data_IF_763696730360
#
_entry.id   IF_763696730360
#
_cell.length_a   1.000
_cell.length_b   1.000
_cell.length_c   1.000
_cell.angle_alpha   90.00
_cell.angle_beta   90.00
_cell.angle_gamma   90.00
#
_symmetry.space_group_name_H-M   'P 1'
#
loop_
_entity.id
_entity.type
_entity.pdbx_description
1 polymer ?
#
# COMPACT_ATOMS: atom_id res chain seq x y z
N UNK A 1 -0.74 19.56 2.98
CA UNK A 1 -2.13 18.73 2.76
C UNK A 1 -2.79 20.27 3.06
N UNK A 2 -3.21 21.10 2.09
CA UNK A 2 -4.22 22.17 2.92
C UNK A 2 -5.39 21.51 2.94
N UNK A 3 -5.94 21.86 4.30
CA UNK A 3 -6.94 21.52 4.71
C UNK A 3 -8.10 22.59 4.11
N UNK A 4 -9.18 21.82 3.07
CA UNK A 4 -10.06 22.73 2.44
C UNK A 4 -10.52 24.66 3.72
N UNK A 5 -10.22 25.65 2.85
CA UNK A 5 -10.41 26.65 3.49
C UNK A 5 -11.70 26.97 3.76
N UNK A 6 -13.07 26.29 3.37
CA UNK A 6 -14.06 26.75 3.54
C UNK A 6 -14.30 25.39 4.83
N UNK A 7 -15.26 25.75 5.44
CA UNK A 7 -16.05 24.35 6.29
C UNK A 7 -17.41 24.18 5.63
N UNK A 8 -17.19 23.18 5.64
CA UNK A 8 -18.03 22.66 4.96
C UNK A 8 -19.56 21.77 6.02
N UNK A 9 -20.60 22.75 5.40
CA UNK A 9 -21.84 22.47 6.30
C UNK A 9 -22.54 21.25 6.39
N UNK A 10 -23.06 20.59 7.70
CA UNK A 10 -23.06 18.76 7.15
C UNK A 10 -24.57 19.26 8.00
N UNK A 11 -25.33 19.50 6.73
CA UNK A 11 -26.71 19.55 7.46
C UNK A 11 -27.68 18.02 7.29
N UNK A 12 -28.71 17.97 8.38
CA UNK A 12 -29.24 16.97 8.01
C UNK A 12 -29.23 15.79 6.63
N UNK A 13 -29.74 16.49 5.89
CA UNK A 13 -30.63 16.64 4.58
C UNK A 13 -28.97 15.69 3.64
N UNK A 14 -28.01 16.83 4.04
CA UNK A 14 -26.53 16.39 3.03
C UNK A 14 -25.99 15.10 3.91
N UNK A 15 -26.25 15.18 4.95
CA UNK A 15 -25.72 13.45 5.41
C UNK A 15 -26.36 12.68 5.11
N UNK A 16 -27.48 12.32 5.02
CA UNK A 16 -28.44 11.15 4.47
C UNK A 16 -28.10 10.96 3.34
N UNK A 17 -27.60 12.08 2.39
CA UNK A 17 -27.95 11.96 0.96
C UNK A 17 -25.86 11.26 0.57
N UNK A 18 -25.25 11.63 1.32
CA UNK A 18 -24.32 11.23 1.39
C UNK A 18 -23.36 9.88 2.42
N UNK A 19 -24.60 9.25 2.84
CA UNK A 19 -24.82 8.23 3.28
C UNK A 19 -25.22 7.31 2.05
N UNK A 20 -26.59 7.70 1.66
CA UNK A 20 -26.92 6.95 0.13
C UNK A 20 -26.04 6.69 -0.45
N UNK A 21 -24.82 7.82 -0.98
CA UNK A 21 -24.02 7.40 -1.81
C UNK A 21 -22.64 6.86 -1.83
N UNK A 22 -22.14 6.91 -0.53
CA UNK A 22 -21.36 5.63 0.13
C UNK A 22 -21.52 4.36 0.21
N UNK A 23 -22.71 4.08 -0.05
CA UNK A 23 -23.62 2.71 0.87
C UNK A 23 -23.50 2.45 1.70
N UNK A 24 -24.58 2.03 2.27
CA UNK A 24 -24.65 1.54 4.19
C UNK A 24 -23.98 0.65 4.55
N UNK A 25 -23.34 -0.43 3.64
CA UNK A 25 -22.31 -1.33 4.03
C UNK A 25 -20.88 -0.71 4.33
N UNK A 26 -20.62 0.10 3.62
CA UNK A 26 -19.53 0.79 3.65
C UNK A 26 -19.35 1.93 4.62
N UNK A 27 -20.29 2.90 4.58
CA UNK A 27 -20.91 3.93 5.97
C UNK A 27 -20.67 2.89 7.67
N UNK A 28 -21.42 1.99 7.08
CA UNK A 28 -21.76 0.75 8.48
C UNK A 28 -20.42 0.73 8.95
N UNK A 29 -19.24 0.65 8.55
CA UNK A 29 -17.74 0.86 9.57
C UNK A 29 -17.52 1.38 9.77
N UNK A 30 -18.34 2.89 10.13
CA UNK A 30 -17.67 4.02 10.51
C UNK A 30 -18.59 4.62 11.17
N UNK A 31 -19.64 4.16 11.54
CA UNK A 31 -21.14 3.89 12.53
C UNK A 31 -20.71 3.94 13.85
N UNK A 32 -20.22 2.01 13.94
CA UNK A 32 -19.73 1.89 15.17
C UNK A 32 -18.80 2.53 15.77
N UNK A 33 -17.60 2.64 15.22
CA UNK A 33 -16.70 3.44 15.90
C UNK A 33 -17.13 5.21 16.21
N UNK A 34 -18.31 5.61 15.76
CA UNK A 34 -19.11 6.87 15.78
C UNK A 34 -19.92 7.20 17.22
N UNK A 35 -20.26 6.11 17.27
CA UNK A 35 -21.18 5.83 18.35
C UNK A 35 -22.56 5.85 17.90
N UNK A 36 -22.98 6.18 16.45
CA UNK A 36 -23.84 5.88 15.69
C UNK A 36 -24.26 7.40 15.57
N UNK A 37 -23.28 8.28 15.40
CA UNK A 37 -23.72 9.61 15.24
C UNK A 37 -23.04 9.78 13.67
N UNK A 38 -23.76 9.60 12.98
CA UNK A 38 -23.90 10.04 11.04
C UNK A 38 -22.85 10.72 11.18
N UNK A 39 -22.53 12.21 11.17
CA UNK A 39 -21.97 13.53 11.16
C UNK A 39 -20.31 12.80 11.43
N UNK A 40 -19.95 12.41 12.58
CA UNK A 40 -18.76 11.67 13.08
C UNK A 40 -18.36 10.58 12.29
N UNK A 41 -19.37 9.52 11.78
CA UNK A 41 -19.20 8.87 10.78
C UNK A 41 -18.49 9.06 9.18
N UNK A 42 -18.80 10.27 9.20
CA UNK A 42 -18.40 10.54 7.86
C UNK A 42 -17.42 12.22 7.89
N UNK A 43 -16.99 12.26 9.18
CA UNK A 43 -15.60 12.66 9.65
C UNK A 43 -14.43 11.71 9.33
N UNK A 44 -14.72 10.48 9.73
CA UNK A 44 -13.82 9.55 10.34
C UNK A 44 -13.70 8.79 8.80
N UNK A 45 -14.69 8.80 7.67
CA UNK A 45 -14.37 8.24 6.57
C UNK A 45 -13.95 9.32 5.83
N UNK A 46 -13.92 11.01 6.01
CA UNK A 46 -12.69 11.86 5.48
C UNK A 46 -11.39 11.51 5.79
N UNK A 47 -11.41 10.98 7.45
CA UNK A 47 -10.09 10.82 7.88
C UNK A 47 -9.16 10.00 7.53
N UNK A 48 -10.18 8.81 7.22
CA UNK A 48 -9.38 7.43 6.03
C UNK A 48 -9.11 7.89 4.94
N UNK A 49 -9.82 8.75 4.27
CA UNK A 49 -9.43 8.81 2.96
C UNK A 49 -7.87 9.46 2.91
N UNK A 50 -7.58 10.77 4.06
CA UNK A 50 -6.93 11.49 3.94
C UNK A 50 -5.09 10.42 4.65
N UNK A 51 -5.78 9.46 5.20
CA UNK A 51 -4.55 8.85 5.93
C UNK A 51 -4.52 7.74 4.64
N UNK A 52 -4.87 6.90 3.94
CA UNK A 52 -4.93 6.40 2.91
C UNK A 52 -4.00 7.12 1.62
N UNK A 53 -4.16 8.62 1.58
CA UNK A 53 -3.38 9.59 0.43
C UNK A 53 -2.11 9.96 1.20
N UNK A 54 -1.96 9.69 2.86
CA UNK A 54 -1.03 9.85 3.38
C UNK A 54 -0.04 9.03 2.80
N UNK A 55 -0.19 7.66 2.56
CA UNK A 55 0.45 6.50 2.46
C UNK A 55 0.98 6.32 1.11
N UNK A 56 0.55 7.19 0.48
CA UNK A 56 0.64 7.17 -1.60
C UNK A 56 1.91 6.95 -1.76
N UNK A 57 3.06 7.97 -1.13
CA UNK A 57 4.28 8.06 -1.45
C UNK A 57 5.33 7.05 -0.43
N UNK A 58 5.27 6.49 0.57
CA UNK A 58 5.50 5.71 1.34
C UNK A 58 5.39 4.09 0.45
N UNK A 59 4.16 3.67 -0.07
CA UNK A 59 3.91 2.55 -0.56
C UNK A 59 4.15 2.68 -2.27
N UNK A 60 4.28 3.47 -3.00
CA UNK A 60 4.47 3.52 -4.30
C UNK A 60 6.34 3.56 -4.17
N UNK A 61 6.80 4.32 -2.78
CA UNK A 61 8.22 4.05 -3.24
C UNK A 61 9.08 2.52 -2.68
N UNK A 62 8.19 2.03 -1.55
CA UNK A 62 8.76 0.57 -1.20
C UNK A 62 7.99 -0.18 -2.68
N UNK A 63 6.93 -0.05 -3.54
CA UNK A 63 7.07 -0.74 -4.39
C UNK A 63 7.88 -0.99 -5.79
N UNK A 64 8.36 0.37 -5.72
CA UNK A 64 9.21 1.01 -7.34
C UNK A 64 10.87 0.47 -6.75
N UNK A 65 11.22 0.35 -5.07
CA UNK A 65 12.20 -0.33 -4.51
C UNK A 65 12.29 -1.89 -4.80
N UNK A 66 11.57 -2.18 -4.26
CA UNK A 66 10.88 -4.24 -4.18
C UNK A 66 11.02 -4.23 -5.27
N UNK A 67 10.54 -4.16 -6.47
CA UNK A 67 10.40 -4.32 -7.93
C UNK A 67 11.93 -4.09 -8.78
N UNK A 68 12.54 -3.22 -8.42
CA UNK A 68 13.71 -2.92 -9.48
C UNK A 68 14.60 -3.49 -8.56
N UNK A 69 15.12 -4.09 -7.07
CA UNK A 69 15.74 -4.82 -6.72
C UNK A 69 15.57 -6.31 -7.06
N UNK A 70 13.98 -6.72 -7.14
CA UNK A 70 13.85 -8.24 -7.94
C UNK A 70 14.35 -8.17 -9.04
N UNK A 71 13.63 -7.40 -9.98
CA UNK A 71 14.25 -6.71 -11.16
C UNK A 71 15.30 -7.11 -11.70
N UNK A 72 16.57 -6.40 -10.66
CA UNK A 72 18.21 -7.01 -10.56
C UNK A 72 18.45 -8.18 -10.57
N UNK A 73 17.93 -9.04 -9.46
CA UNK A 73 17.92 -10.08 -9.33
C UNK A 73 17.92 -11.35 -10.33
N UNK A 74 17.04 -10.71 -10.89
CA UNK A 74 15.83 -11.86 -11.74
C UNK A 74 16.79 -11.77 -13.27
N UNK A 75 17.23 -10.30 -13.45
CA UNK A 75 18.40 -10.05 -14.42
C UNK A 75 19.70 -10.76 -14.83
N UNK A 76 20.30 -10.85 -12.80
CA UNK A 76 21.57 -11.40 -12.92
C UNK A 76 21.33 -13.22 -12.84
N UNK A 77 20.00 -13.71 -12.34
CA UNK A 77 19.70 -15.26 -12.61
C UNK A 77 19.69 -15.40 -14.25
N UNK A 78 18.60 -14.78 -14.68
CA UNK A 78 17.49 -15.59 -16.10
C UNK A 78 18.06 -14.66 -17.25
N UNK A 79 18.94 -13.76 -16.94
CA UNK A 79 19.36 -12.63 -18.58
C UNK A 79 18.50 -11.64 -17.99
N UNK A 80 18.67 -10.46 -19.14
CA UNK A 80 18.09 -8.99 -19.65
C UNK A 80 16.61 -9.14 -20.05
N UNK A 81 16.54 -10.16 -20.33
CA UNK A 81 15.33 -10.66 -21.29
C UNK A 81 14.24 -11.69 -20.22
N UNK A 82 14.80 -11.72 -18.83
CA UNK A 82 14.49 -12.69 -17.82
C UNK A 82 12.43 -13.04 -17.69
N UNK A 83 12.02 -11.81 -18.35
CA UNK A 83 10.22 -12.27 -18.38
C UNK A 83 9.81 -13.15 -19.81
N UNK A 84 10.80 -12.92 -20.33
CA UNK A 84 10.72 -13.81 -21.84
C UNK A 84 11.34 -15.37 -21.79
N UNK A 85 11.79 -15.44 -20.83
CA UNK A 85 12.98 -16.62 -20.83
C UNK A 85 12.50 -17.69 -20.13
N UNK A 86 12.48 -18.89 -21.19
CA UNK A 86 12.15 -19.95 -21.04
C UNK A 86 12.28 -20.35 -19.44
N UNK A 87 13.70 -20.52 -18.79
CA UNK A 87 14.10 -21.00 -17.76
C UNK A 87 13.46 -20.55 -16.05
N UNK A 88 13.06 -18.89 -16.74
CA UNK A 88 12.20 -18.00 -15.58
C UNK A 88 11.26 -18.78 -15.75
N UNK A 89 10.59 -19.03 -17.02
CA UNK A 89 8.71 -19.54 -16.88
C UNK A 89 8.63 -21.18 -16.29
N UNK A 90 9.82 -21.86 -15.95
CA UNK A 90 9.84 -23.26 -15.43
C UNK A 90 9.79 -23.29 -14.24
N UNK A 91 10.54 -21.96 -13.65
CA UNK A 91 10.52 -22.00 -12.08
C UNK A 91 9.21 -20.72 -11.54
N UNK A 92 8.36 -20.41 -12.32
CA UNK A 92 7.10 -19.56 -11.95
C UNK A 92 6.58 -20.94 -11.86
N UNK A 93 5.63 -20.37 -10.63
CA UNK A 93 4.09 -21.35 -10.96
C UNK A 93 2.82 -20.77 -11.54
N UNK A 94 2.06 -21.61 -11.74
CA UNK A 94 1.09 -21.11 -12.60
C UNK A 94 0.18 -19.80 -12.33
N UNK A 95 -0.25 -19.17 -11.08
CA UNK A 95 -0.69 -17.59 -10.76
C UNK A 95 0.16 -17.01 -11.38
N UNK A 96 1.24 -16.56 -11.03
CA UNK A 96 2.77 -16.36 -11.12
C UNK A 96 3.00 -16.30 -13.04
N UNK A 97 2.79 -17.08 -13.59
CA UNK A 97 3.12 -17.31 -14.50
C UNK A 97 1.87 -16.39 -15.52
N UNK A 98 1.01 -16.79 -15.58
CA UNK A 98 -0.59 -16.55 -15.75
C UNK A 98 -0.08 -14.64 -15.74
N UNK A 99 -0.19 -14.33 -14.62
CA UNK A 99 0.01 -12.77 -13.96
C UNK A 99 0.86 -12.09 -15.42
N UNK A 100 2.06 -12.95 -15.54
CA UNK A 100 3.28 -12.07 -16.08
C UNK A 100 2.37 -12.37 -17.88
N UNK A 101 2.23 -13.66 -18.57
CA UNK A 101 1.76 -13.88 -19.59
C UNK A 101 0.43 -12.55 -19.84
N UNK A 102 0.31 -12.50 -18.94
CA UNK A 102 -1.71 -11.40 -19.15
C UNK A 102 -0.70 -9.83 -19.31
N UNK A 103 0.45 -9.50 -18.60
CA UNK A 103 0.84 -8.26 -18.31
C UNK A 103 1.08 -8.30 -19.65
N UNK A 104 2.14 -9.21 -20.26
CA UNK A 104 2.37 -9.07 -21.89
C UNK A 104 2.13 -9.19 -22.63
N UNK A 105 0.76 -9.81 -22.79
CA UNK A 105 -0.12 -10.01 -23.68
C UNK A 105 -0.97 -8.18 -24.04
N UNK A 106 -0.97 -7.85 -22.75
CA UNK A 106 -2.08 -6.40 -22.49
C UNK A 106 -0.65 -5.30 -23.51
N UNK A 107 0.29 -5.74 -23.23
CA UNK A 107 1.68 -4.73 -23.60
C UNK A 107 1.32 -4.61 -25.23
N UNK A 108 1.75 -6.10 -25.20
CA UNK A 108 1.23 -6.44 -27.21
C UNK A 108 0.23 -6.08 -27.83
N UNK A 109 -1.10 -6.24 -27.08
CA UNK A 109 -2.27 -5.66 -27.61
C UNK A 109 -2.64 -4.31 -27.74
N UNK A 110 -2.21 -3.66 -26.91
CA UNK A 110 -1.23 -2.21 -27.14
C UNK A 110 -0.42 -1.40 -28.32
N UNK A 111 0.20 -2.35 -28.89
CA UNK A 111 0.67 -2.51 -30.05
C UNK A 111 2.06 -1.77 -29.13
N UNK A 112 2.64 -1.89 -28.45
CA UNK A 112 4.03 -1.96 -27.64
C UNK A 112 5.09 -3.08 -27.74
N UNK A 113 6.28 -2.73 -28.10
CA UNK A 113 7.43 -3.97 -28.13
C UNK A 113 7.70 -4.53 -26.40
N UNK A 114 7.36 -5.44 -25.96
CA UNK A 114 7.25 -6.41 -24.76
C UNK A 114 8.57 -6.33 -23.92
N UNK A 115 9.40 -5.17 -24.01
CA UNK A 115 10.59 -4.81 -23.56
C UNK A 115 10.45 -5.53 -21.75
N UNK A 116 11.49 -5.62 -21.09
CA UNK A 116 11.67 -5.98 -19.77
C UNK A 116 11.15 -5.21 -19.18
N UNK A 117 12.20 -3.49 -19.32
CA UNK A 117 11.16 -2.57 -18.48
C UNK A 117 10.04 -1.86 -18.74
N UNK A 118 8.98 -2.11 -19.44
CA UNK A 118 7.57 -2.18 -20.25
C UNK A 118 6.89 -3.07 -19.41
N UNK A 119 7.04 -4.50 -18.93
CA UNK A 119 6.50 -5.75 -18.23
C UNK A 119 6.59 -5.38 -16.91
N UNK A 120 8.14 -4.93 -16.37
CA UNK A 120 8.23 -4.88 -15.32
C UNK A 120 7.42 -4.25 -14.58
N UNK A 121 7.02 -2.36 -15.11
CA UNK A 121 6.18 -1.48 -14.62
C UNK A 121 4.97 -1.90 -14.78
N UNK A 122 4.82 -2.63 -15.91
CA UNK A 122 3.04 -3.64 -15.74
C UNK A 122 2.68 -4.75 -14.74
N UNK A 123 3.69 -4.91 -13.92
CA UNK A 123 3.67 -5.89 -13.09
C UNK A 123 3.41 -5.62 -11.59
N UNK A 124 2.03 -5.61 -10.79
CA UNK A 124 1.80 -5.34 -9.88
C UNK A 124 2.63 -5.92 -8.27
N UNK A 125 2.43 -5.37 -7.25
CA UNK A 125 3.15 -5.47 -6.33
C UNK A 125 2.45 -6.77 -5.86
N UNK A 126 1.83 -7.19 -6.26
CA UNK A 126 1.48 -8.90 -5.76
C UNK A 126 2.66 -10.02 -5.95
N UNK A 127 2.59 -9.47 -7.72
CA UNK A 127 3.91 -10.29 -8.43
C UNK A 127 5.40 -10.28 -7.47
N UNK A 128 5.27 -9.24 -7.27
CA UNK A 128 6.73 -9.17 -6.53
C UNK A 128 6.59 -9.78 -5.56
N UNK A 129 5.72 -9.50 -4.86
CA UNK A 129 5.18 -10.21 -3.16
C UNK A 129 5.22 -11.75 -3.76
N UNK A 130 4.99 -12.44 -4.49
CA UNK A 130 4.38 -13.94 -4.81
C UNK A 130 5.73 -14.39 -4.65
N UNK A 131 7.22 -13.88 -5.39
CA UNK A 131 8.38 -14.50 -5.38
C UNK A 131 8.99 -14.54 -4.17
N UNK A 132 8.82 -13.91 -2.95
CA UNK A 132 9.32 -14.51 -1.78
C UNK A 132 8.68 -15.56 -0.94
N UNK A 133 7.49 -16.79 -1.56
CA UNK A 133 7.01 -17.68 -1.25
C UNK A 133 8.12 -18.55 -1.12
N UNK A 134 8.00 -19.97 -0.43
CA UNK A 134 9.22 -20.60 0.19
C UNK A 134 9.71 -21.43 -1.08
N UNK A 135 8.88 -21.85 -2.12
CA UNK A 135 9.22 -22.47 -3.51
C UNK A 135 10.41 -21.91 -4.09
N UNK A 136 10.43 -20.34 -4.08
CA UNK A 136 11.45 -19.72 -5.14
C UNK A 136 12.27 -19.46 -4.02
N UNK A 137 12.93 -20.07 -2.74
CA UNK A 137 14.22 -19.77 -2.22
C UNK A 137 15.08 -20.26 -3.19
N UNK A 138 15.05 -21.91 -3.39
CA UNK A 138 16.28 -21.93 -4.00
C UNK A 138 16.71 -21.57 -5.37
N UNK A 139 15.53 -21.12 -5.87
CA UNK A 139 15.75 -20.74 -7.41
C UNK A 139 15.99 -19.36 -7.62
N UNK A 140 15.64 -18.54 -6.61
CA UNK A 140 15.97 -17.11 -6.51
C UNK A 140 16.87 -16.77 -5.25
N UNK A 141 16.69 -16.77 -3.83
CA UNK A 141 17.02 -16.37 -2.89
C UNK A 141 18.14 -17.04 -2.29
N UNK A 142 18.61 -18.04 -2.20
CA UNK A 142 19.18 -19.00 -1.95
C UNK A 142 20.77 -18.87 -1.44
N UNK A 143 21.34 -17.83 -2.47
CA UNK A 143 22.58 -17.03 -2.27
C UNK A 143 22.48 -15.32 -2.60
N UNK A 144 21.27 -14.81 -2.67
CA UNK A 144 20.58 -13.79 -3.45
C UNK A 144 19.82 -12.60 -2.38
N UNK A 145 19.74 -13.00 -1.43
CA UNK A 145 18.84 -12.25 -0.35
C UNK A 145 19.75 -10.87 0.11
N UNK A 146 20.69 -11.03 0.19
CA UNK A 146 22.10 -10.02 0.81
C UNK A 146 22.54 -9.45 -0.60
N UNK A 147 22.82 -9.87 -1.66
CA UNK A 147 22.80 -9.34 -2.96
C UNK A 147 21.46 -8.01 -3.33
N UNK A 148 20.12 -8.60 -2.87
CA UNK A 148 19.76 -7.90 -3.77
C UNK A 148 18.87 -7.00 -2.20
N UNK A 149 19.31 -7.33 -1.18
CA UNK A 149 19.18 -6.17 0.22
C UNK A 149 20.57 -5.81 0.63
N UNK A 150 21.42 -4.86 0.10
CA UNK A 150 23.07 -4.76 0.85
C UNK A 150 22.70 -4.84 2.27
N UNK A 151 21.76 -3.50 2.92
CA UNK A 151 22.02 -3.41 4.34
C UNK A 151 20.90 -4.47 4.91
N UNK A 152 20.56 -5.53 4.63
CA UNK A 152 20.01 -5.98 5.63
C UNK A 152 20.27 -6.84 6.50
N UNK A 153 19.85 -6.53 8.18
CA UNK A 153 20.42 -6.97 9.17
C UNK A 153 21.14 -8.82 8.97
N UNK A 154 22.08 -8.92 9.83
CA UNK A 154 22.96 -10.19 9.86
C UNK A 154 21.43 -10.94 10.55
N UNK A 155 21.75 -12.33 9.88
CA UNK A 155 20.34 -13.31 10.43
C UNK A 155 19.30 -13.33 10.16
N UNK A 156 18.75 -12.11 9.24
CA UNK A 156 17.38 -12.20 8.29
C UNK A 156 17.82 -12.81 7.51
N UNK A 157 16.05 -13.48 7.26
CA UNK A 157 15.90 -14.93 6.66
C UNK A 157 14.84 -13.83 5.27
N UNK A 158 14.75 -14.67 4.22
CA UNK A 158 14.03 -14.37 3.39
C UNK A 158 12.60 -14.46 4.10
N UNK A 159 12.00 -15.28 4.93
CA UNK A 159 10.90 -15.55 5.84
C UNK A 159 10.53 -14.28 6.32
N UNK A 160 11.36 -13.95 7.23
CA UNK A 160 10.92 -12.11 7.86
C UNK A 160 10.76 -11.28 6.64
N UNK A 161 11.35 -10.91 5.47
CA UNK A 161 11.69 -10.34 4.32
C UNK A 161 9.82 -10.42 3.70
N UNK A 162 9.56 -11.63 3.69
CA UNK A 162 8.42 -11.87 2.93
C UNK A 162 7.13 -11.45 3.93
N UNK A 163 7.23 -11.81 5.30
CA UNK A 163 6.70 -11.20 6.53
C UNK A 163 6.09 -9.40 5.85
N UNK A 164 7.15 -8.81 5.55
CA UNK A 164 7.45 -7.27 5.99
C UNK A 164 6.68 -7.08 4.40
N UNK A 165 7.08 -7.89 3.41
CA UNK A 165 6.45 -7.45 2.23
C UNK A 165 4.91 -7.91 2.17
N UNK A 166 4.67 -9.31 2.93
CA UNK A 166 3.07 -9.55 2.53
C UNK A 166 2.68 -8.56 3.70
N UNK A 167 2.64 -7.67 4.41
CA UNK A 167 2.03 -6.92 5.29
C UNK A 167 2.00 -5.57 4.56
N UNK A 168 2.91 -4.78 4.05
CA UNK A 168 2.91 -4.25 2.59
C UNK A 168 1.86 -4.42 1.67
N UNK A 169 2.15 -5.45 1.08
CA UNK A 169 0.90 -5.79 0.55
C UNK A 169 -0.80 -5.87 0.61
N UNK A 170 -0.29 -6.31 2.30
CA UNK A 170 -2.15 -6.21 2.48
C UNK A 170 -2.45 -4.69 2.93
N UNK A 171 -1.60 -3.14 3.10
CA UNK A 171 -1.71 -2.29 3.64
C UNK A 171 -1.92 -1.97 2.04
N UNK A 172 -1.08 -1.75 1.05
CA UNK A 172 -1.41 -1.38 -0.67
C UNK A 172 -2.65 -2.02 -0.94
N UNK A 173 -3.08 -2.89 -0.70
CA UNK A 173 -3.99 -3.57 -1.31
C UNK A 173 -5.33 -2.89 -0.55
N UNK A 174 -6.07 -2.35 0.30
CA UNK A 174 -6.70 -1.64 1.67
C UNK A 174 -6.76 -0.21 0.58
N UNK A 175 -5.62 0.36 0.33
CA UNK A 175 -5.55 1.73 0.37
C UNK A 175 -5.91 1.65 -1.26
N UNK A 176 -5.69 0.80 -2.01
CA UNK A 176 -6.07 0.97 -3.59
C UNK A 176 -7.35 0.75 -3.74
N UNK A 177 -7.80 0.02 -2.92
CA UNK A 177 -9.39 -0.68 -2.97
C UNK A 177 -10.50 0.31 -1.86
N UNK A 178 -9.35 1.58 -0.98
CA UNK A 178 -10.47 2.33 -0.31
C UNK A 178 -10.97 1.85 0.72
N UNK A 179 -10.33 0.64 1.45
CA UNK A 179 -10.75 0.14 2.46
C UNK A 179 -10.77 0.72 3.65
N UNK A 180 -10.88 0.57 4.98
CA UNK A 180 -10.73 1.40 5.76
C UNK A 180 -9.85 0.91 6.52
N UNK A 181 -8.67 2.15 6.77
CA UNK A 181 -7.23 1.52 7.41
C UNK A 181 -6.99 2.51 8.85
N UNK A 182 -7.91 3.04 9.39
CA UNK A 182 -7.71 3.96 10.35
C UNK A 182 -8.39 3.32 11.91
N UNK A 183 -8.12 2.38 11.95
CA UNK A 183 -8.43 1.09 13.20
C UNK A 183 -6.79 0.80 13.66
N UNK A 184 -5.81 0.29 11.98
CA UNK A 184 -4.70 0.02 12.07
C UNK A 184 -3.70 0.87 13.25
N UNK A 185 -2.77 0.06 13.26
CA UNK A 185 -1.22 0.73 13.87
C UNK A 185 -0.38 1.45 12.65
N UNK A 186 -0.65 2.31 11.87
CA UNK A 186 -0.42 2.91 10.66
C UNK A 186 1.02 3.31 11.42
N UNK A 187 1.41 3.45 12.44
CA UNK A 187 2.83 4.09 13.03
C UNK A 187 3.65 2.68 12.63
N UNK A 188 3.52 1.50 13.08
CA UNK A 188 4.24 0.14 13.08
C UNK A 188 3.83 -0.11 11.56
N UNK A 189 2.67 0.04 10.91
CA UNK A 189 3.06 -0.14 9.12
C UNK A 189 4.10 0.51 8.37
N UNK A 190 3.51 2.10 8.84
CA UNK A 190 4.83 3.17 8.14
C UNK A 190 6.78 2.51 8.60
N UNK A 191 6.38 2.42 9.83
CA UNK A 191 8.39 1.61 10.32
C UNK A 191 8.25 0.61 9.02
N UNK A 192 7.30 -0.57 9.05
CA UNK A 192 7.59 -1.67 8.19
C UNK A 192 8.05 -1.37 6.67
N UNK A 193 7.30 -0.28 6.57
CA UNK A 193 7.34 0.49 4.69
C UNK A 193 8.47 1.41 4.93
N UNK A 194 9.49 1.65 5.96
CA UNK A 194 10.42 2.21 5.68
C UNK A 194 11.63 1.27 5.63
N UNK A 195 11.71 0.39 6.81
CA UNK A 195 12.47 -0.76 7.19
C UNK A 195 12.97 -1.39 5.69
N UNK A 196 12.10 -1.72 4.92
CA UNK A 196 11.63 -2.73 3.62
C UNK A 196 12.75 -2.02 2.82
N UNK A 197 12.40 -0.29 2.62
CA UNK A 197 13.09 0.67 2.09
C UNK A 197 14.57 0.69 2.65
N UNK A 198 14.55 0.90 3.65
CA UNK A 198 16.27 0.86 4.48
C UNK A 198 17.16 -0.76 3.90
N UNK A 199 15.96 -1.66 3.52
CA UNK A 199 17.03 -2.85 3.80
C UNK A 199 17.91 -2.98 1.91
N UNK A 200 17.60 -1.84 0.88
CA UNK A 200 18.07 -1.64 0.13
C UNK A 200 19.24 -0.07 0.14
N UNK A 201 18.29 1.07 0.69
CA UNK A 201 18.57 2.04 0.45
C UNK A 201 18.53 3.12 1.79
N UNK A 202 19.30 3.03 2.62
CA UNK A 202 19.35 4.28 3.68
C UNK A 202 19.18 5.34 3.23
N UNK A 203 19.28 5.95 2.42
CA UNK A 203 19.44 7.84 1.96
C UNK A 203 17.39 7.76 1.23
N UNK A 204 17.10 6.12 0.57
CA UNK A 204 15.71 6.35 -0.21
C UNK A 204 15.03 6.19 0.94
N UNK A 205 15.49 5.50 2.42
CA UNK A 205 14.53 5.45 3.28
C UNK A 205 14.18 6.99 4.39
N UNK A 206 15.50 7.43 4.21
CA UNK A 206 15.18 8.87 4.78
C UNK A 206 14.63 10.34 4.04
N UNK A 207 15.02 10.15 2.84
CA UNK A 207 14.02 10.85 2.13
C UNK A 207 12.61 10.67 2.15
N UNK A 208 12.24 9.34 2.24
CA UNK A 208 10.78 9.11 2.59
C UNK A 208 10.32 9.39 3.92
N UNK A 209 11.01 9.14 5.07
CA UNK A 209 10.68 9.57 6.30
C UNK A 209 10.68 11.18 6.14
N UNK A 210 11.25 11.86 5.64
CA UNK A 210 11.15 13.10 5.30
C UNK A 210 10.07 14.05 4.99
N UNK A 211 9.78 13.29 3.76
CA UNK A 211 8.71 13.86 3.03
C UNK A 211 6.98 12.90 3.78
N UNK A 212 7.43 12.02 3.91
CA UNK A 212 5.86 11.45 4.80
C UNK A 212 5.19 12.59 5.53
N UNK A 213 3.84 12.53 5.34
CA UNK A 213 2.73 13.71 5.49
C UNK A 213 1.79 12.45 6.68
N UNK A 214 1.93 11.38 7.12
CA UNK A 214 1.21 10.10 8.03
C UNK A 214 1.22 10.72 9.35
N UNK A 215 2.66 10.98 10.16
CA UNK A 215 2.12 11.24 11.23
C UNK A 215 1.62 12.35 11.61
N UNK A 216 1.51 13.33 10.60
CA UNK A 216 0.73 14.79 10.85
C UNK A 216 -0.71 14.47 10.45
N UNK A 217 -1.37 13.72 9.35
CA UNK A 217 -2.91 13.15 9.14
C UNK A 217 -3.10 12.41 10.60
N UNK A 218 -1.90 11.64 11.12
CA UNK A 218 -3.11 10.44 12.01
C UNK A 218 -3.39 11.56 13.47
N UNK A 219 -2.50 12.65 13.84
CA UNK A 219 -2.92 13.42 14.90
C UNK A 219 -4.16 14.35 14.24
N UNK A 220 -4.77 14.60 12.92
CA UNK A 220 -5.52 15.48 12.61
C UNK A 220 -6.97 14.31 13.14
N UNK A 221 -6.92 13.60 13.86
CA UNK A 221 -8.22 13.13 14.06
C UNK A 221 -9.13 13.51 14.36
N UNK A 222 -10.02 13.78 13.77
CA UNK A 222 -11.72 13.90 13.58
C UNK A 222 -12.12 13.79 15.65
N UNK A 223 -12.77 14.88 16.25
CA UNK A 223 -13.65 14.35 17.81
C UNK A 223 -15.20 14.33 17.34
N UNK A 224 -15.85 13.89 18.40
CA UNK A 224 -17.37 14.12 18.30
C UNK A 224 -17.47 15.36 18.54
N UNK A 225 -18.10 15.82 17.83
CA UNK A 225 -18.86 17.46 18.21
C UNK A 225 -19.52 17.56 19.29
N UNK A 226 -18.87 18.29 20.71
CA UNK A 226 -19.79 17.63 21.70
C UNK A 226 -21.16 18.73 21.40
N UNK A 227 -22.31 17.82 21.70
CA UNK A 227 -23.53 18.02 21.75
C UNK A 227 -23.56 19.88 23.08
N UNK A 228 -23.79 20.98 22.24
CA UNK A 228 -23.85 21.57 23.07
C UNK A 228 -25.39 21.51 23.94
N UNK A 229 -24.89 21.38 25.26
CA UNK A 229 -25.90 21.56 26.29
C UNK A 229 -26.46 22.68 26.19
N UNK A 230 -27.51 22.52 25.26
CA UNK A 230 -28.79 23.67 25.60
C UNK A 230 -29.16 23.31 27.00
N UNK A 231 -28.22 24.01 28.15
CA UNK A 231 -28.79 24.48 29.58
C UNK A 231 -29.75 25.61 29.33
N UNK A 232 -31.14 25.72 28.85
CA UNK A 232 -32.21 25.65 29.48
C UNK A 232 -31.66 26.70 30.89
N UNK A 233 -31.73 27.99 30.50
CA UNK A 233 -31.30 28.77 31.37
C UNK A 233 -32.85 29.69 31.47
N UNK A 234 -33.65 28.51 31.80
CA UNK A 234 -35.15 29.10 32.23
C UNK A 234 -35.20 30.61 33.45
N UNK A 235 -35.14 31.25 33.05
CA UNK A 235 -35.73 32.56 33.85
C UNK A 235 -36.34 33.80 33.10
#
# INVERSE_FOLDING_TARGET
>A
MEESQLIFDYKDNVVDALEATISSDRFATYLKPAGFDKRYAIQLYVWNSRLSEALHLPLQTAEVTLRNSVNERLCYLYGAEWPTSERFRSVLGEESGANLDRVRGRIVKAKYAPVTGRIVAGLSFDFWASLFKGKYDRPIWQTGLHATFPLLPAGTRRGDVADLVNRIRWLRNRVAHYEPIFKEDLSYLHTIIIRLISFRCSHTADWVRHHSILPVVMRSRPTPLQRESALVSGK
#
